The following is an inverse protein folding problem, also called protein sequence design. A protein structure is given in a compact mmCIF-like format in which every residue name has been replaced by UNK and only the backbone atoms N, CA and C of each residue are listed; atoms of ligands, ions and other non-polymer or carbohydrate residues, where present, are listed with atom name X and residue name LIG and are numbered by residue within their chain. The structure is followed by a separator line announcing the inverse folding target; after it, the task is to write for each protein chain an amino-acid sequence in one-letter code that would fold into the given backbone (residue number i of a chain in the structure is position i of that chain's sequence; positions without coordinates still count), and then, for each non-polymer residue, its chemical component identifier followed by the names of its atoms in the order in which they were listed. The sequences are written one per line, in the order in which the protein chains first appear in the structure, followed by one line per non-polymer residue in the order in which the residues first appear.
data_IF_338432695517
#
_entry.id   IF_338432695517
#
_cell.length_a   1.000
_cell.length_b   1.000
_cell.length_c   1.000
_cell.angle_alpha   90.00
_cell.angle_beta   90.00
_cell.angle_gamma   90.00
#
_symmetry.space_group_name_H-M   'P 1'
#
loop_
_entity.id
_entity.type
_entity.pdbx_description
1 polymer ?
#
# COMPACT_ATOMS: atom_id res chain seq x y z
N UNK A 1 -2.92 -24.92 2.77
CA UNK A 1 -4.03 -23.77 3.55
C UNK A 1 -5.31 -24.93 2.88
N UNK A 2 -6.18 -25.20 4.34
CA UNK A 2 -7.49 -25.66 4.00
C UNK A 2 -8.21 -25.00 3.41
N UNK A 3 -9.47 -25.55 3.08
CA UNK A 3 -10.94 -24.29 2.47
C UNK A 3 -11.86 -24.24 3.95
N UNK A 4 -11.42 -24.61 5.24
CA UNK A 4 -11.97 -24.66 6.19
C UNK A 4 -11.43 -23.69 7.14
N UNK A 5 -10.40 -23.15 6.79
CA UNK A 5 -9.74 -22.21 7.60
C UNK A 5 -10.12 -20.85 6.72
N UNK A 6 -10.04 -21.20 5.38
CA UNK A 6 -10.37 -20.04 4.59
C UNK A 6 -11.16 -19.54 4.56
N UNK A 7 -12.83 -20.17 5.21
CA UNK A 7 -13.93 -20.14 5.22
C UNK A 7 -14.07 -19.32 6.68
N UNK A 8 -13.28 -19.96 7.41
CA UNK A 8 -13.20 -19.43 8.87
C UNK A 8 -12.59 -17.74 8.77
N UNK A 9 -11.39 -17.26 8.41
CA UNK A 9 -11.14 -16.15 8.06
C UNK A 9 -12.75 -15.48 7.42
N UNK A 10 -12.91 -15.54 6.12
CA UNK A 10 -13.73 -14.64 5.69
C UNK A 10 -14.59 -14.53 5.82
N UNK A 11 -15.11 -15.60 6.59
CA UNK A 11 -16.63 -15.37 7.72
C UNK A 11 -17.02 -14.34 8.86
N UNK A 12 -15.46 -14.23 9.31
CA UNK A 12 -14.80 -13.27 10.51
C UNK A 12 -14.55 -11.96 9.68
N UNK A 13 -13.88 -12.02 8.40
CA UNK A 13 -13.27 -10.67 8.33
C UNK A 13 -14.75 -9.80 7.13
N UNK A 14 -15.47 -10.45 6.90
CA UNK A 14 -16.62 -10.20 6.12
C UNK A 14 -18.02 -9.27 7.56
N UNK A 15 -17.98 -10.22 8.19
CA UNK A 15 -18.69 -10.31 9.75
C UNK A 15 -18.38 -8.65 10.43
N UNK A 16 -17.19 -8.67 10.38
CA UNK A 16 -16.35 -7.36 10.52
C UNK A 16 -16.67 -6.31 10.11
N UNK A 17 -16.57 -6.39 8.73
CA UNK A 17 -16.49 -5.39 7.68
C UNK A 17 -18.52 -4.96 7.61
N UNK A 18 -19.00 -6.01 7.60
CA UNK A 18 -20.67 -5.68 7.78
C UNK A 18 -20.93 -4.64 9.32
N UNK A 19 -20.15 -5.47 10.02
CA UNK A 19 -20.72 -4.53 11.48
C UNK A 19 -20.33 -3.18 11.39
N UNK A 20 -19.11 -2.68 10.56
CA UNK A 20 -18.57 -1.54 10.36
C UNK A 20 -19.14 -0.79 9.16
N UNK A 21 -19.52 -1.26 8.17
CA UNK A 21 -19.85 -0.52 6.88
C UNK A 21 -21.63 -0.25 6.90
N UNK A 22 -22.19 -1.48 7.60
CA UNK A 22 -23.98 -2.09 7.46
C UNK A 22 -23.51 -2.80 5.88
N UNK A 23 -24.47 -2.63 4.77
CA UNK A 23 -24.73 -2.98 3.82
C UNK A 23 -23.46 -3.48 2.42
N UNK A 24 -23.21 -4.39 2.83
CA UNK A 24 -22.05 -5.02 1.22
C UNK A 24 -22.64 -4.76 0.27
N UNK A 25 -21.49 -4.70 -0.93
CA UNK A 25 -22.32 -4.82 -2.50
C UNK A 25 -20.91 -6.33 -2.51
N UNK A 26 -21.40 -6.58 -3.91
CA UNK A 26 -20.69 -7.51 -4.40
C UNK A 26 -19.04 -7.38 -4.57
N UNK A 27 -18.70 -6.09 -5.01
CA UNK A 27 -17.22 -5.80 -4.83
C UNK A 27 -16.53 -5.53 -3.33
N UNK A 28 -17.74 -5.52 -2.42
CA UNK A 28 -17.04 -5.61 -1.18
C UNK A 28 -16.79 -6.49 -1.22
N UNK A 29 -17.40 -8.08 -1.22
CA UNK A 29 -17.52 -9.32 -1.44
C UNK A 29 -15.96 -9.81 -1.68
N UNK A 30 -15.99 -9.42 -2.91
CA UNK A 30 -14.88 -9.90 -4.25
C UNK A 30 -13.25 -9.46 -3.78
N UNK A 31 -13.51 -8.13 -2.86
CA UNK A 31 -12.07 -7.22 -2.04
C UNK A 31 -11.96 -7.98 -1.05
N UNK A 32 -12.98 -9.00 -0.33
CA UNK A 32 -12.45 -9.03 1.03
C UNK A 32 -11.99 -10.62 0.52
N UNK A 33 -12.08 -11.35 -0.64
CA UNK A 33 -11.76 -12.36 -0.92
C UNK A 33 -10.46 -12.38 -1.57
N UNK A 34 -10.48 -11.44 -2.38
CA UNK A 34 -8.95 -11.26 -3.03
C UNK A 34 -8.04 -10.38 -1.28
N UNK A 35 -8.64 -9.55 -1.22
CA UNK A 35 -7.15 -9.13 0.13
C UNK A 35 -7.31 -9.97 1.37
N UNK A 36 -8.25 -10.73 1.53
CA UNK A 36 -7.66 -11.86 2.78
C UNK A 36 -6.80 -13.11 2.77
N UNK A 37 -6.91 -13.63 0.67
CA UNK A 37 -6.05 -14.26 0.08
C UNK A 37 -4.47 -13.70 0.31
N UNK A 38 -4.64 -12.87 -0.02
CA UNK A 38 -3.28 -11.73 -0.69
C UNK A 38 -2.70 -11.67 0.99
N UNK A 39 -3.42 -11.05 2.04
CA UNK A 39 -2.83 -11.23 2.96
C UNK A 39 -2.18 -12.45 3.66
N UNK A 40 -2.82 -13.21 3.66
CA UNK A 40 -2.49 -14.69 4.16
C UNK A 40 -1.44 -15.38 3.67
N UNK A 41 -1.46 -15.10 2.16
CA UNK A 41 0.12 -15.51 1.40
C UNK A 41 1.35 -14.86 1.64
N UNK A 42 0.85 -13.48 1.79
CA UNK A 42 2.04 -12.75 1.89
C UNK A 42 2.75 -12.62 3.26
N UNK A 43 1.85 -13.33 4.66
CA UNK A 43 2.22 -13.54 5.74
C UNK A 43 2.79 -14.94 5.90
N UNK A 44 2.72 -15.70 5.24
CA UNK A 44 3.37 -16.89 4.89
C UNK A 44 4.86 -16.81 4.34
N UNK A 45 5.03 -16.17 3.32
CA UNK A 45 6.10 -15.85 2.53
C UNK A 45 7.07 -15.15 3.87
N UNK A 46 6.52 -13.86 3.97
CA UNK A 46 7.33 -13.56 5.17
C UNK A 46 8.10 -13.96 6.56
N UNK A 47 7.15 -14.81 6.85
CA UNK A 47 7.36 -15.78 7.90
C UNK A 47 8.40 -16.68 7.58
N UNK A 48 8.24 -17.63 6.55
CA UNK A 48 8.73 -18.48 5.77
C UNK A 48 10.43 -17.93 5.60
N UNK A 49 11.03 -16.68 4.88
CA UNK A 49 11.88 -15.65 4.82
C UNK A 49 12.53 -15.40 6.25
N UNK A 50 11.81 -15.04 6.99
CA UNK A 50 12.18 -14.34 8.25
C UNK A 50 12.86 -15.40 9.04
N UNK A 51 12.87 -16.59 9.23
CA UNK A 51 12.66 -17.83 9.94
C UNK A 51 14.28 -18.74 9.31
N UNK A 52 14.23 -18.26 8.02
CA UNK A 52 15.25 -19.18 7.20
C UNK A 52 16.58 -18.26 8.02
N UNK A 53 17.79 -19.28 8.15
CA UNK A 53 18.79 -19.76 8.51
C UNK A 53 20.01 -19.70 7.69
N UNK A 54 19.98 -20.25 6.99
CA UNK A 54 20.41 -19.80 5.47
C UNK A 54 19.76 -18.72 3.97
N UNK A 55 20.99 -18.52 3.38
CA UNK A 55 20.43 -18.43 1.76
C UNK A 55 19.59 -19.46 1.22
N UNK A 56 20.17 -20.88 1.03
CA UNK A 56 19.46 -21.78 0.28
C UNK A 56 17.92 -22.43 1.60
N UNK A 57 17.78 -21.88 2.48
CA UNK A 57 16.53 -21.92 3.38
C UNK A 57 15.80 -20.83 2.83
N UNK A 58 16.27 -19.48 2.47
CA UNK A 58 15.56 -18.46 2.30
C UNK A 58 15.16 -18.65 0.60
N UNK A 59 16.00 -19.14 -0.18
CA UNK A 59 15.59 -19.01 -1.81
C UNK A 59 14.43 -20.61 -1.53
N UNK A 60 14.37 -21.69 -0.88
CA UNK A 60 13.90 -22.95 -1.19
C UNK A 60 12.32 -22.33 -0.39
N UNK A 61 12.14 -21.34 1.14
CA UNK A 61 11.04 -20.69 1.41
C UNK A 61 10.43 -19.70 0.64
N UNK A 62 10.64 -19.08 -0.20
CA UNK A 62 10.40 -18.75 -1.85
C UNK A 62 9.93 -19.51 -2.66
N UNK A 63 10.13 -20.46 -3.33
CA UNK A 63 9.83 -21.23 -4.11
C UNK A 63 8.55 -22.06 -3.51
N UNK A 64 8.74 -22.65 -2.31
CA UNK A 64 7.61 -23.32 -1.64
C UNK A 64 6.21 -22.33 -1.60
N UNK A 65 6.69 -20.97 -1.06
CA UNK A 65 5.28 -20.23 -1.17
C UNK A 65 5.21 -19.79 -2.64
N UNK A 66 6.01 -19.63 -3.41
CA UNK A 66 5.01 -19.70 -4.94
C UNK A 66 4.07 -20.97 -5.41
N UNK A 67 4.80 -21.97 -4.96
CA UNK A 67 3.86 -22.98 -5.33
C UNK A 67 2.56 -23.08 -4.46
N UNK A 68 2.62 -22.60 -3.21
CA UNK A 68 0.95 -22.41 -2.16
C UNK A 68 0.26 -21.95 -2.85
N UNK A 69 0.91 -20.63 -3.72
CA UNK A 69 -0.43 -19.49 -4.29
C UNK A 69 -1.21 -19.84 -5.03
N UNK A 70 -1.58 -21.05 -5.59
CA UNK A 70 -2.65 -21.62 -6.70
C UNK A 70 -3.58 -22.42 -5.23
N UNK A 71 -2.79 -22.96 -4.80
CA UNK A 71 -3.78 -23.87 -3.26
C UNK A 71 -4.50 -22.84 -2.39
N UNK A 72 -3.08 -21.87 -2.29
CA UNK A 72 -4.01 -20.51 -1.23
C UNK A 72 -5.50 -19.51 -1.82
N UNK A 73 -5.02 -19.33 -3.48
CA UNK A 73 -6.62 -18.39 -4.15
C UNK A 73 -7.41 -19.34 -4.52
N UNK A 74 -7.33 -20.95 -4.31
CA UNK A 74 -8.68 -21.38 -4.87
C UNK A 74 -9.47 -21.60 -3.46
N UNK A 75 -8.69 -21.94 -1.97
CA UNK A 75 -9.47 -22.15 -1.05
C UNK A 75 -10.33 -20.95 -0.59
N UNK A 76 -9.28 -19.84 -1.14
CA UNK A 76 -10.29 -18.95 -0.45
C UNK A 76 -11.77 -18.98 -1.54
N UNK A 77 -11.31 -18.73 -2.99
CA UNK A 77 -12.32 -18.67 -3.59
C UNK A 77 -13.36 -20.20 -3.87
N UNK A 78 -13.27 -21.25 -3.51
CA UNK A 78 -14.14 -22.21 -3.41
C UNK A 78 -15.10 -21.64 -1.81
N UNK A 79 -14.38 -21.35 -0.56
CA UNK A 79 -15.16 -20.68 0.41
C UNK A 79 -15.63 -19.81 0.48
N UNK A 80 -15.25 -18.60 -0.85
CA UNK A 80 -16.68 -17.61 -1.21
C UNK A 80 -17.70 -18.36 -1.98
N UNK A 81 -17.38 -18.87 -2.49
CA UNK A 81 -18.29 -19.69 -3.31
C UNK A 81 -19.59 -20.82 -2.33
N UNK A 82 -19.22 -21.12 -1.64
CA UNK A 82 -19.96 -21.51 -0.45
C UNK A 82 -20.47 -20.64 0.74
N UNK A 83 -19.91 -20.00 0.90
CA UNK A 83 -20.21 -18.67 2.28
C UNK A 83 -21.44 -17.85 1.23
N UNK A 84 -21.43 -17.29 -0.13
CA UNK A 84 -22.49 -16.32 -0.83
C UNK A 84 -22.48 -17.10 -2.00
N UNK A 85 -23.47 -18.64 -2.36
CA UNK A 85 -23.72 -18.90 -3.89
C UNK A 85 -24.54 -18.05 -4.57
N UNK A 86 -25.06 -16.94 -4.01
CA UNK A 86 -26.27 -16.22 -4.64
C UNK A 86 -25.26 -15.25 -4.93
N UNK A 87 -24.16 -14.99 -4.56
CA UNK A 87 -23.43 -13.83 -5.32
C UNK A 87 -21.84 -13.93 -5.67
N UNK A 88 -21.51 -14.73 -5.49
CA UNK A 88 -20.59 -15.48 -5.55
C UNK A 88 -20.13 -16.96 -6.20
N UNK A 89 -20.17 -16.73 -7.68
CA UNK A 89 -19.98 -17.91 -8.91
C UNK A 89 -18.81 -17.99 -8.99
N UNK A 90 -18.71 -19.14 -9.87
CA UNK A 90 -17.48 -19.54 -10.35
C UNK A 90 -16.70 -18.52 -11.48
N UNK A 91 -17.72 -17.59 -11.69
CA UNK A 91 -17.29 -16.19 -12.67
C UNK A 91 -16.50 -16.00 -11.74
N UNK A 92 -17.19 -15.15 -10.67
CA UNK A 92 -16.21 -14.13 -9.51
C UNK A 92 -14.75 -14.86 -9.01
N UNK A 93 -15.09 -15.56 -8.94
CA UNK A 93 -13.83 -16.84 -8.37
C UNK A 93 -13.20 -16.79 -9.17
N UNK A 94 -13.14 -16.89 -10.43
CA UNK A 94 -11.79 -16.69 -11.47
C UNK A 94 -11.40 -15.55 -11.69
N UNK A 95 -12.52 -14.44 -11.82
CA UNK A 95 -12.07 -13.03 -11.37
C UNK A 95 -11.16 -12.95 -9.97
N UNK A 96 -11.45 -13.29 -9.10
CA UNK A 96 -10.67 -13.03 -7.76
C UNK A 96 -9.11 -13.87 -7.94
N UNK A 97 -9.16 -15.36 -8.51
CA UNK A 97 -8.18 -15.67 -8.66
C UNK A 97 -6.93 -15.15 -9.36
N UNK A 98 -7.35 -14.60 -10.45
CA UNK A 98 -6.30 -13.75 -11.38
C UNK A 98 -5.80 -12.66 -10.92
N UNK A 99 -7.08 -12.01 -9.84
CA UNK A 99 -6.66 -10.59 -8.91
C UNK A 99 -5.84 -10.62 -8.16
N UNK A 100 -5.94 -12.14 -7.13
CA UNK A 100 -4.95 -12.68 -6.12
C UNK A 100 -3.46 -12.71 -6.66
N UNK A 101 -3.65 -13.35 -7.72
CA UNK A 101 -2.15 -13.75 -8.74
C UNK A 101 -1.44 -12.39 -8.97
N UNK A 102 -1.83 -11.43 -10.11
CA UNK A 102 -1.43 -10.40 -9.95
C UNK A 102 -1.00 -9.32 -8.68
N UNK A 103 -2.15 -9.07 -7.39
CA UNK A 103 -2.05 -8.29 -6.37
C UNK A 103 -0.75 -9.16 -5.75
N UNK A 104 -0.64 -10.01 -5.51
CA UNK A 104 1.03 -10.67 -4.52
C UNK A 104 2.10 -10.31 -5.53
N UNK A 105 2.08 -10.29 -6.78
CA UNK A 105 3.23 -9.83 -7.62
C UNK A 105 3.64 -8.25 -7.68
N UNK A 106 2.36 -7.42 -6.96
CA UNK A 106 2.97 -6.14 -6.83
C UNK A 106 3.60 -5.62 -5.92
N UNK A 107 4.75 -4.93 -5.55
CA UNK A 107 5.49 -4.78 -4.39
C UNK A 107 4.97 -3.44 -3.46
N UNK A 108 3.79 -2.80 -3.52
CA UNK A 108 3.03 -1.82 -2.69
C UNK A 108 2.09 -2.71 -2.47
N UNK A 109 2.12 -4.42 -2.80
CA UNK A 109 0.59 -4.58 -2.31
C UNK A 109 0.59 -4.62 -0.36
N UNK A 110 1.71 -5.05 0.11
CA UNK A 110 2.05 -5.13 1.56
C UNK A 110 1.34 -3.82 2.00
N UNK A 111 1.58 -2.82 1.74
CA UNK A 111 1.34 -1.35 1.94
C UNK A 111 -0.38 -0.80 1.83
N UNK A 112 -0.50 -1.31 0.68
CA UNK A 112 -2.23 -1.53 0.67
C UNK A 112 -2.90 -2.31 1.11
N UNK A 113 -1.85 -3.55 1.35
CA UNK A 113 -3.26 -4.54 2.47
C UNK A 113 -2.99 -3.56 4.13
N UNK A 114 -2.45 -3.22 4.29
CA UNK A 114 -2.21 -1.81 6.04
C UNK A 114 -3.65 -1.63 5.78
N UNK A 115 -3.31 -0.35 4.83
CA UNK A 115 -4.07 0.31 4.79
C UNK A 115 -5.72 0.16 4.81
N UNK A 116 -5.79 -0.89 3.67
CA UNK A 116 -7.34 -1.29 3.38
C UNK A 116 -7.72 -2.41 4.96
N UNK A 117 -7.09 -3.18 6.21
CA UNK A 117 -7.21 -3.29 6.72
C UNK A 117 -7.80 -2.26 8.13
N UNK A 118 -6.71 -1.37 7.70
CA UNK A 118 -6.70 -0.61 9.20
C UNK A 118 -8.24 0.53 9.17
N UNK A 119 -8.53 0.76 7.64
CA UNK A 119 -9.83 1.38 7.25
C UNK A 119 -10.37 1.21 7.47
N UNK A 120 -11.21 -0.20 6.75
CA UNK A 120 -12.23 -1.31 6.47
C UNK A 120 -12.21 -2.14 7.68
N UNK A 121 -10.97 -2.52 8.44
CA UNK A 121 -11.55 -3.04 9.93
C UNK A 121 -10.97 -2.74 11.02
N UNK A 122 -10.23 -1.83 11.06
CA UNK A 122 -9.82 -0.97 12.11
C UNK A 122 -8.80 -2.03 13.29
N UNK A 123 -7.94 -2.92 12.50
CA UNK A 123 -7.07 -3.58 13.47
C UNK A 123 -5.59 -3.56 12.04
N UNK A 124 -4.67 -3.36 12.61
CA UNK A 124 -3.36 -3.20 11.86
C UNK A 124 -2.55 -4.64 11.80
N UNK A 125 -2.08 -4.76 10.38
CA UNK A 125 -2.06 -6.19 10.04
C UNK A 125 -0.48 -6.54 10.18
N UNK A 126 0.65 -5.55 11.10
CA UNK A 126 1.77 -5.77 11.16
C UNK A 126 1.67 -4.23 12.38
N UNK A 127 3.19 -4.48 13.10
CA UNK A 127 3.46 -3.42 14.43
C UNK A 127 4.08 -2.49 13.62
N UNK A 128 4.15 -2.07 12.40
CA UNK A 128 4.99 -0.92 11.71
C UNK A 128 3.97 0.47 12.17
N UNK A 129 4.36 0.79 12.99
CA UNK A 129 3.47 2.57 13.29
C UNK A 129 4.13 3.10 11.81
N UNK A 130 2.90 3.46 11.46
CA UNK A 130 2.82 4.76 10.04
C UNK A 130 1.78 5.68 10.61
N UNK A 131 1.89 6.97 10.40
CA UNK A 131 1.75 8.20 10.43
C UNK A 131 1.71 8.98 9.28
N UNK A 132 0.35 9.31 9.19
CA UNK A 132 0.13 9.91 7.69
C UNK A 132 -0.76 11.38 8.15
N UNK A 133 0.43 12.19 7.43
CA UNK A 133 -0.13 13.32 7.04
C UNK A 133 -0.59 13.86 5.50
N UNK A 134 -1.45 14.73 5.73
CA UNK A 134 -1.90 15.58 4.15
C UNK A 134 -1.18 16.65 4.54
N UNK A 135 -0.84 17.30 3.19
CA UNK A 135 -0.90 18.57 3.22
C UNK A 135 -1.51 19.32 1.82
N UNK A 136 -2.09 20.10 2.31
CA UNK A 136 -2.58 20.99 0.81
C UNK A 136 -2.67 21.70 0.22
N UNK A 137 -1.80 21.95 -0.97
CA UNK A 137 -1.85 23.26 -1.62
C UNK A 137 -2.03 24.01 -2.43
N UNK A 138 -2.25 25.33 -1.95
CA UNK A 138 -2.74 25.92 -3.31
C UNK A 138 -2.14 26.54 -4.57
N UNK A 139 -0.85 26.69 -3.92
CA UNK A 139 0.13 27.27 -4.82
C UNK A 139 1.44 26.38 -5.31
N UNK A 140 2.13 26.12 -6.84
CA UNK A 140 3.30 25.70 -6.48
C UNK A 140 3.83 26.40 -7.66
N UNK A 141 5.33 26.15 -7.70
CA UNK A 141 6.50 27.13 -8.19
C UNK A 141 7.39 26.01 -8.79
N UNK A 142 6.80 25.76 -10.30
CA UNK A 142 8.07 25.18 -11.34
C UNK A 142 9.61 25.55 -11.64
N UNK A 143 10.17 24.65 -11.59
CA UNK A 143 11.48 25.11 -11.84
C UNK A 143 12.56 23.67 -13.05
N UNK A 144 13.23 24.05 -13.98
CA UNK A 144 13.44 23.35 -14.80
C UNK A 144 14.77 23.90 -14.84
N UNK A 145 16.12 23.00 -14.48
CA UNK A 145 17.73 23.49 -14.77
C UNK A 145 17.57 24.67 -13.61
N UNK A 146 16.74 24.55 -12.59
CA UNK A 146 16.87 25.32 -11.77
C UNK A 146 16.32 26.76 -11.57
N UNK A 147 16.20 27.02 -13.14
CA UNK A 147 15.08 28.29 -13.51
C UNK A 147 13.91 28.29 -13.45
N UNK A 148 13.06 28.90 -12.57
CA UNK A 148 11.79 29.28 -12.01
C UNK A 148 11.17 29.54 -13.73
N UNK A 149 9.99 28.73 -14.36
CA UNK A 149 9.58 28.30 -15.17
C UNK A 149 7.81 28.91 -15.56
N UNK A 150 7.16 28.13 -14.53
CA UNK A 150 5.84 28.56 -14.28
C UNK A 150 5.41 28.75 -12.67
N UNK A 151 4.30 29.22 -12.66
CA UNK A 151 3.96 29.12 -11.41
C UNK A 151 2.23 28.94 -11.23
N UNK A 152 1.42 28.32 -10.70
CA UNK A 152 0.55 28.13 -10.64
C UNK A 152 -0.12 27.90 -9.27
N UNK A 153 -1.37 28.78 -9.37
CA UNK A 153 -2.66 28.69 -8.28
C UNK A 153 -3.60 27.60 -8.36
N UNK A 154 -3.22 26.39 -8.48
CA UNK A 154 -4.26 24.84 -8.62
C UNK A 154 -3.60 24.27 -7.13
N UNK A 155 -5.26 24.17 -6.44
CA UNK A 155 -4.77 23.00 -5.95
C UNK A 155 -3.99 21.97 -5.94
N UNK A 156 -3.76 20.83 -4.99
CA UNK A 156 -2.97 19.84 -4.53
C UNK A 156 -2.87 18.97 -3.58
N UNK A 157 -3.29 17.79 -3.10
CA UNK A 157 -3.67 17.62 -1.89
C UNK A 157 -2.43 16.56 -1.92
N UNK A 158 -1.47 16.20 -1.40
CA UNK A 158 0.07 15.49 -0.68
C UNK A 158 -0.05 14.92 0.20
N UNK A 159 -0.72 13.83 0.10
CA UNK A 159 -0.17 12.60 0.82
C UNK A 159 0.83 12.00 1.17
N UNK A 160 1.28 11.79 2.62
CA UNK A 160 2.73 11.38 3.13
C UNK A 160 2.08 10.10 4.05
N UNK A 161 2.39 9.31 3.70
CA UNK A 161 2.04 8.16 5.05
C UNK A 161 3.99 7.94 5.23
N UNK A 162 4.46 8.17 6.39
CA UNK A 162 5.78 7.94 6.90
C UNK A 162 5.46 6.42 7.95
N UNK A 163 6.64 5.38 7.18
CA UNK A 163 6.39 4.01 7.58
C UNK A 163 7.65 3.59 8.29
N UNK A 164 7.73 4.10 9.49
CA UNK A 164 8.59 3.48 10.61
C UNK A 164 9.64 5.26 10.56
N UNK A 165 10.30 5.13 11.18
CA UNK A 165 11.19 6.46 11.27
C UNK A 165 11.57 6.90 9.51
N UNK A 166 12.06 5.90 8.84
CA UNK A 166 13.35 5.59 7.68
C UNK A 166 12.03 5.56 6.27
N UNK A 167 10.98 5.68 6.16
CA UNK A 167 10.94 5.06 4.68
C UNK A 167 9.21 6.46 4.99
N UNK A 168 8.77 6.72 3.68
CA UNK A 168 7.52 7.27 3.42
C UNK A 168 7.01 7.12 2.01
N UNK A 169 5.52 7.17 1.88
CA UNK A 169 4.91 6.91 0.81
C UNK A 169 4.58 8.03 0.04
N UNK A 170 4.53 8.69 -0.77
CA UNK A 170 3.71 10.32 -1.38
C UNK A 170 3.12 10.25 -2.19
N UNK A 171 2.02 10.61 -2.32
CA UNK A 171 1.50 10.79 -3.35
C UNK A 171 0.80 12.10 -3.56
N UNK A 172 0.63 12.72 -4.63
CA UNK A 172 0.29 14.22 -5.03
C UNK A 172 -0.78 13.93 -6.04
N UNK A 173 -2.42 14.14 -5.35
CA UNK A 173 -3.63 14.42 -6.64
C UNK A 173 -3.62 15.69 -7.53
N UNK A 174 -3.83 15.47 -8.28
CA UNK A 174 -3.75 14.25 -9.45
C UNK A 174 -3.30 13.93 -10.18
N UNK A 175 -1.63 14.60 -9.90
CA UNK A 175 -0.55 14.60 -11.14
C UNK A 175 0.63 13.46 -10.81
N UNK A 176 0.45 12.70 -9.78
CA UNK A 176 1.39 11.55 -9.13
C UNK A 176 1.17 10.76 -8.12
N UNK A 177 0.79 9.66 -8.80
CA UNK A 177 0.68 8.02 -8.14
C UNK A 177 1.66 8.01 -6.69
N UNK A 178 1.25 7.37 -5.85
CA UNK A 178 2.10 6.71 -4.65
C UNK A 178 3.35 6.21 -5.33
N UNK A 179 4.63 6.76 -4.50
CA UNK A 179 5.81 6.52 -4.30
C UNK A 179 6.15 6.32 -3.59
N UNK A 180 6.88 5.12 -2.96
CA UNK A 180 8.05 4.97 -1.96
C UNK A 180 9.36 5.70 -1.99
N UNK A 181 9.39 6.10 -0.81
CA UNK A 181 11.13 6.51 -0.79
C UNK A 181 11.65 6.06 0.48
N UNK A 182 12.95 6.21 0.70
CA UNK A 182 13.54 6.40 2.09
C UNK A 182 14.67 7.55 2.30
N UNK A 183 14.55 7.80 4.24
CA UNK A 183 15.31 8.83 4.46
C UNK A 183 16.61 8.70 3.97
N UNK A 184 17.44 9.55 3.48
CA UNK A 184 18.32 9.84 2.98
C UNK A 184 19.31 10.95 3.58
N UNK A 185 18.67 12.07 3.81
CA UNK A 185 18.71 13.10 4.58
C UNK A 185 18.17 13.84 5.84
N UNK A 186 18.79 14.13 6.87
CA UNK A 186 17.76 15.18 8.16
C UNK A 186 18.97 16.12 8.42
N UNK A 187 18.21 17.32 8.70
CA UNK A 187 18.80 18.94 8.92
C UNK A 187 17.88 19.61 9.68
N UNK A 188 17.89 19.47 10.83
CA UNK A 188 16.69 20.29 11.31
C UNK A 188 15.50 20.06 11.38
N UNK A 189 14.43 21.03 10.58
CA UNK A 189 13.09 20.57 10.61
C UNK A 189 12.84 19.73 9.24
N UNK A 190 14.29 19.57 8.39
CA UNK A 190 13.71 19.13 7.04
C UNK A 190 14.21 18.19 6.83
N UNK A 191 13.42 16.97 6.11
CA UNK A 191 13.58 15.39 5.91
C UNK A 191 13.87 15.64 4.12
N UNK A 192 14.61 14.55 3.79
CA UNK A 192 15.00 14.41 2.56
C UNK A 192 15.03 13.01 2.10
N UNK A 193 13.69 12.53 1.72
CA UNK A 193 13.66 11.10 0.78
C UNK A 193 14.08 10.98 -0.47
N UNK A 194 14.53 9.79 -0.74
CA UNK A 194 15.24 9.38 -1.95
C UNK A 194 14.06 7.66 -2.42
N UNK A 195 13.62 8.54 -3.78
CA UNK A 195 13.07 7.73 -3.86
C UNK A 195 13.66 6.11 -4.36
N UNK A 196 12.80 4.91 -4.29
CA UNK A 196 12.97 3.57 -4.46
C UNK A 196 13.26 3.95 -6.20
N UNK A 197 12.11 4.69 -6.62
CA UNK A 197 11.97 5.25 -8.09
C UNK A 197 13.22 6.66 -8.01
N UNK A 198 14.58 6.10 -8.49
CA UNK A 198 15.30 6.89 -7.98
C UNK A 198 15.25 8.28 -9.11
N UNK A 199 14.17 8.33 -10.10
CA UNK A 199 13.68 9.33 -10.63
C UNK A 199 13.46 10.57 -9.89
N UNK A 200 12.97 10.21 -8.71
CA UNK A 200 12.23 11.18 -7.49
C UNK A 200 12.93 11.40 -6.53
N UNK A 201 12.98 12.45 -5.73
CA UNK A 201 13.42 13.13 -4.43
C UNK A 201 12.52 13.40 -4.32
N UNK A 202 12.25 13.46 -3.00
CA UNK A 202 11.27 14.39 -1.77
C UNK A 202 11.96 14.83 -0.29
N UNK A 203 11.43 16.24 -0.59
CA UNK A 203 11.79 17.26 0.87
C UNK A 203 10.73 17.51 1.30
N UNK A 204 10.51 17.38 2.67
CA UNK A 204 9.52 17.53 3.87
C UNK A 204 10.02 18.47 4.61
N UNK A 205 9.68 19.96 5.10
CA UNK A 205 9.85 20.59 5.97
C UNK A 205 9.04 20.82 6.70
N UNK A 206 8.98 20.99 8.59
CA UNK A 206 8.10 21.16 9.49
C UNK A 206 8.12 21.90 10.15
N UNK A 207 7.42 22.60 10.26
CA UNK A 207 7.11 24.45 11.62
C UNK A 207 7.72 23.55 12.92
N UNK A 208 7.09 24.53 13.89
CA UNK A 208 7.47 24.28 15.51
C UNK A 208 6.26 23.25 15.86
N UNK A 209 5.49 22.88 15.08
CA UNK A 209 4.30 22.73 15.98
C UNK A 209 4.48 20.91 15.07
N UNK A 210 5.79 20.73 14.15
CA UNK A 210 5.77 19.25 13.41
C UNK A 210 4.48 18.86 12.29
N UNK A 211 4.01 20.07 12.01
CA UNK A 211 3.18 20.52 11.00
C UNK A 211 4.12 20.58 9.31
N UNK A 212 3.28 19.82 8.46
CA UNK A 212 3.94 20.18 7.22
C UNK A 212 4.14 21.19 6.68
N UNK A 213 5.18 22.39 7.25
CA UNK A 213 4.81 23.99 6.19
C UNK A 213 5.64 23.84 4.99
N UNK A 214 6.12 22.68 4.34
CA UNK A 214 6.73 22.80 2.42
C UNK A 214 6.75 21.86 2.29
N UNK A 215 6.28 21.51 1.36
CA UNK A 215 6.69 20.08 0.27
C UNK A 215 7.26 20.27 -1.02
N UNK A 216 8.40 19.82 -1.29
CA UNK A 216 8.98 19.64 -2.64
C UNK A 216 9.63 18.42 -2.85
N UNK A 217 9.11 18.38 -4.40
CA UNK A 217 9.25 17.27 -5.50
C UNK A 217 10.41 17.73 -6.25
N UNK A 218 11.19 16.61 -5.97
CA UNK A 218 12.34 16.67 -7.46
C UNK A 218 12.71 15.87 -8.25
N UNK A 219 12.68 15.84 -9.93
CA UNK A 219 13.11 14.62 -10.28
C UNK A 219 14.50 14.91 -11.02
N UNK A 220 15.70 14.65 -10.39
CA UNK A 220 16.51 14.55 -10.85
C UNK A 220 17.12 14.43 -12.36
N UNK A 221 16.86 12.99 -12.78
CA UNK A 221 16.78 12.52 -13.98
C UNK A 221 16.24 13.70 -15.28
N UNK A 222 15.37 14.68 -14.82
CA UNK A 222 14.84 16.04 -15.47
C UNK A 222 14.87 17.86 -15.24
N UNK A 223 15.94 17.44 -14.22
CA UNK A 223 16.51 19.03 -13.95
C UNK A 223 15.15 19.57 -13.17
N UNK A 224 14.21 18.78 -12.51
CA UNK A 224 12.97 19.45 -12.38
C UNK A 224 12.49 19.39 -11.01
N UNK A 225 12.59 20.40 -10.91
CA UNK A 225 11.69 20.78 -9.18
C UNK A 225 10.51 21.37 -9.32
N UNK A 226 9.40 20.70 -8.06
CA UNK A 226 8.12 21.79 -7.98
C UNK A 226 7.98 21.72 -6.78
N UNK A 227 7.92 22.85 -5.76
CA UNK A 227 7.85 23.53 -4.78
C UNK A 227 6.04 23.58 -4.23
N UNK A 228 5.82 23.09 -3.53
CA UNK A 228 4.34 23.42 -3.12
C UNK A 228 4.49 24.02 -1.75
N UNK A 229 3.11 25.22 -2.00
CA UNK A 229 2.83 25.79 -0.65
C UNK A 229 1.43 25.86 -0.56
N UNK A 230 0.84 26.26 0.78
CA UNK A 230 0.13 26.72 1.54
C UNK A 230 -0.67 28.10 0.79
#
# INVERSE_FOLDING_TARGET
MDKTEAKRILSSSISNLHARRGQLTNSDLEAEVINNACLYYLKQQKNSTASAKSIEEMFMGVLNTTQNLLPVSKAFTDAACELFPDYYTAKEAIIAMNGIQQNVAWEGMWDFLRDYFESNHGYKIDNVESNTTIFYSNRHQRFENGIMVSESEVERTININFIEENEVVVGIAPSLSPKKAYLDSESGNTKQFKGYDPDYLFTIAFDEFEEVDKFILEMPNRNLRIEYFE
#
